data_IF_149348850576
#
_entry.id   IF_149348850576
#
_cell.length_a   1.000
_cell.length_b   1.000
_cell.length_c   1.000
_cell.angle_alpha   90.00
_cell.angle_beta   90.00
_cell.angle_gamma   90.00
#
_symmetry.space_group_name_H-M   'P 1'
#
loop_
_entity.id
_entity.type
_entity.pdbx_description
1 polymer ?
#
# COMPACT_ATOMS: atom_id res chain seq x y z
N UNK A 1 16.92 83.88 -7.10
CA UNK A 1 16.09 83.75 -6.24
C UNK A 1 15.58 82.33 -6.49
N UNK A 2 15.08 81.63 -6.16
CA UNK A 2 14.42 80.36 -6.18
C UNK A 2 13.38 80.23 -5.49
N UNK A 3 11.73 79.99 -5.84
CA UNK A 3 10.55 80.00 -4.80
C UNK A 3 10.56 78.09 -4.90
N UNK A 4 10.69 77.76 -3.38
CA UNK A 4 10.41 76.46 -3.72
C UNK A 4 8.60 76.54 -3.47
N UNK A 5 8.03 75.59 -4.38
CA UNK A 5 6.99 75.28 -4.06
C UNK A 5 6.94 74.09 -3.24
N UNK A 6 6.35 73.53 -2.02
CA UNK A 6 5.66 72.92 -1.02
C UNK A 6 4.42 72.65 -1.71
N UNK A 7 4.28 71.07 -2.44
CA UNK A 7 2.37 70.21 -2.11
C UNK A 7 2.73 69.83 -1.36
N UNK A 8 1.39 70.04 -0.31
CA UNK A 8 1.10 68.76 0.53
C UNK A 8 0.09 68.05 -0.25
N UNK A 9 0.61 66.66 -0.07
CA UNK A 9 -0.30 65.59 -0.42
C UNK A 9 -1.61 65.26 0.45
N UNK A 10 -2.55 65.34 0.73
CA UNK A 10 -3.56 64.78 2.00
C UNK A 10 -4.18 63.81 1.77
N UNK A 11 -3.55 62.49 1.91
CA UNK A 11 -3.93 61.06 2.13
C UNK A 11 -5.18 60.76 2.74
N UNK A 12 -6.15 60.68 2.06
CA UNK A 12 -7.54 59.96 2.58
C UNK A 12 -7.12 58.97 2.80
N UNK A 13 -7.10 57.98 4.04
CA UNK A 13 -7.25 56.80 4.39
C UNK A 13 -8.28 56.28 3.92
N UNK A 14 -8.49 55.46 3.07
CA UNK A 14 -9.93 54.52 2.97
C UNK A 14 -9.96 53.25 3.75
N UNK A 15 -11.03 53.24 5.14
CA UNK A 15 -11.12 51.72 5.79
C UNK A 15 -11.41 50.98 4.96
N UNK A 16 -10.96 49.69 4.26
CA UNK A 16 -11.81 48.72 3.96
C UNK A 16 -12.64 47.94 4.87
N UNK A 17 -13.60 47.31 5.11
CA UNK A 17 -13.77 46.52 6.50
C UNK A 17 -13.14 44.89 6.15
N UNK A 18 -12.20 44.25 6.43
CA UNK A 18 -12.03 43.28 6.05
C UNK A 18 -13.09 42.15 6.72
N UNK A 19 -13.62 41.93 5.76
CA UNK A 19 -14.86 40.60 6.52
C UNK A 19 -13.85 39.06 6.51
N UNK A 20 -14.28 39.06 7.70
CA UNK A 20 -13.62 37.57 8.19
C UNK A 20 -14.18 36.97 7.55
N UNK A 21 -13.16 36.37 6.71
CA UNK A 21 -13.23 34.93 6.05
C UNK A 21 -13.70 33.76 7.60
N UNK A 22 -14.09 33.04 7.31
CA UNK A 22 -15.10 31.80 8.19
C UNK A 22 -14.09 30.97 7.37
N UNK A 23 -12.84 30.54 8.17
CA UNK A 23 -12.33 29.12 7.75
C UNK A 23 -13.10 28.06 7.38
N UNK A 24 -13.67 27.43 7.00
CA UNK A 24 -14.41 25.95 6.23
C UNK A 24 -13.28 25.01 6.91
N UNK A 25 -13.05 25.08 8.34
CA UNK A 25 -12.66 23.60 8.68
C UNK A 25 -13.04 22.94 7.70
N UNK A 26 -11.76 22.46 6.82
CA UNK A 26 -11.53 20.66 5.97
C UNK A 26 -11.41 20.02 6.89
N UNK A 27 -12.25 18.76 7.35
CA UNK A 27 -12.52 17.56 8.04
C UNK A 27 -10.73 17.49 7.55
N UNK A 28 -9.39 16.64 8.18
CA UNK A 28 -8.72 16.19 7.30
C UNK A 28 -9.69 15.07 7.01
N UNK A 29 -9.07 14.94 5.30
CA UNK A 29 -8.75 13.75 4.54
C UNK A 29 -8.48 12.69 5.28
N UNK A 30 -8.79 11.79 5.77
CA UNK A 30 -8.44 10.67 6.35
C UNK A 30 -7.46 10.15 4.99
N UNK A 31 -5.96 10.00 4.56
CA UNK A 31 -5.55 9.43 3.77
C UNK A 31 -5.70 7.92 4.05
N UNK A 32 -6.71 7.26 2.77
CA UNK A 32 -6.30 6.01 2.33
C UNK A 32 -5.16 5.37 2.33
N UNK A 33 -4.50 4.90 3.57
CA UNK A 33 -3.06 4.14 3.75
C UNK A 33 -3.23 3.04 3.74
N UNK A 34 -4.44 2.07 3.90
CA UNK A 34 -4.47 1.07 3.80
C UNK A 34 -4.96 -0.08 2.57
N UNK A 35 -4.98 -1.16 2.34
CA UNK A 35 -5.29 -1.45 1.53
C UNK A 35 -6.49 -2.56 2.25
N UNK A 36 -7.18 -3.28 1.20
CA UNK A 36 -7.95 -4.40 1.59
C UNK A 36 -7.40 -5.43 2.34
N UNK A 37 -6.65 -6.27 1.57
CA UNK A 37 -5.67 -7.13 1.93
C UNK A 37 -5.33 -7.01 3.37
N UNK A 38 -5.13 -5.93 4.19
CA UNK A 38 -4.75 -5.73 5.63
C UNK A 38 -6.00 -6.25 6.10
N UNK A 39 -7.36 -6.17 5.77
CA UNK A 39 -8.65 -5.94 6.86
C UNK A 39 -9.09 -8.13 6.87
N UNK A 40 -9.20 -8.95 7.66
CA UNK A 40 -9.56 -10.07 7.49
C UNK A 40 -10.84 -10.00 6.82
N UNK A 41 -11.50 -9.11 6.86
CA UNK A 41 -12.83 -9.58 6.21
C UNK A 41 -13.48 -7.81 5.59
N UNK A 42 -14.54 -7.70 5.08
CA UNK A 42 -15.06 -7.27 4.69
C UNK A 42 -15.91 -5.62 6.16
N UNK A 43 -16.31 -6.44 7.29
CA UNK A 43 -16.81 -5.84 8.42
C UNK A 43 -15.32 -4.87 9.01
N UNK A 44 -14.14 -5.78 8.67
CA UNK A 44 -13.01 -5.08 9.45
C UNK A 44 -12.76 -3.69 8.58
N UNK A 45 -12.85 -4.10 7.60
CA UNK A 45 -12.12 -3.01 6.71
C UNK A 45 -12.93 -1.75 6.81
N UNK A 46 -14.63 -1.86 6.55
CA UNK A 46 -15.58 -0.90 7.07
C UNK A 46 -15.61 0.23 8.22
N UNK A 47 -15.14 -0.81 9.19
CA UNK A 47 -14.71 -0.12 10.83
C UNK A 47 -13.57 1.02 10.50
N UNK A 48 -12.58 0.25 9.98
CA UNK A 48 -11.37 0.97 9.56
C UNK A 48 -11.47 2.57 8.99
N UNK A 49 -12.35 1.84 7.70
CA UNK A 49 -12.11 3.08 7.22
C UNK A 49 -11.32 3.48 6.56
N UNK A 50 -10.00 2.82 6.49
CA UNK A 50 -8.87 3.43 5.85
C UNK A 50 -8.22 2.52 4.36
N UNK A 51 -9.13 2.13 3.90
CA UNK A 51 -8.76 1.51 2.21
C UNK A 51 -9.16 2.95 1.50
N UNK A 52 -9.06 2.69 0.39
CA UNK A 52 -9.71 3.79 -0.78
C UNK A 52 -11.41 2.47 -1.25
N UNK A 53 -12.50 3.94 -0.90
CA UNK A 53 -13.66 3.14 -1.60
C UNK A 53 -13.50 3.27 -3.09
N UNK A 54 -13.50 2.88 -3.81
CA UNK A 54 -13.07 2.70 -5.42
C UNK A 54 -14.61 2.88 -6.01
N UNK A 55 -15.93 2.60 -5.78
CA UNK A 55 -16.81 3.58 -6.36
C UNK A 55 -17.46 5.06 -5.67
N UNK A 56 -17.39 4.85 -4.63
CA UNK A 56 -17.63 6.38 -3.54
C UNK A 56 -19.00 5.31 -3.23
N UNK A 57 -19.30 4.66 -2.41
CA UNK A 57 -20.90 4.14 -2.27
C UNK A 57 -20.60 4.11 -0.74
N UNK A 58 -19.78 4.43 -0.07
CA UNK A 58 -19.31 3.93 1.27
C UNK A 58 -19.07 2.58 1.49
N UNK A 59 -18.92 1.77 0.64
CA UNK A 59 -18.19 -0.25 1.25
C UNK A 59 -17.06 -0.07 0.86
N UNK A 60 -16.36 0.29 2.49
CA UNK A 60 -15.22 -0.62 1.77
C UNK A 60 -14.94 -2.05 1.68
N UNK A 61 -13.64 -2.16 0.53
CA UNK A 61 -13.48 -3.78 0.41
C UNK A 61 -14.32 -4.62 0.07
N UNK A 62 -15.59 -4.18 -0.60
CA UNK A 62 -16.63 -5.33 -1.47
C UNK A 62 -16.09 -6.94 -1.53
N UNK A 63 -14.97 -6.59 -2.10
CA UNK A 63 -14.25 -8.24 -2.36
C UNK A 63 -13.87 -9.10 -1.13
N UNK A 64 -13.67 -8.48 0.15
CA UNK A 64 -13.43 -9.23 1.48
C UNK A 64 -14.40 -10.00 1.61
N UNK A 65 -14.30 -11.17 2.17
CA UNK A 65 -15.13 -12.17 2.95
C UNK A 65 -16.16 -11.55 3.75
N UNK A 66 -17.47 -12.29 3.77
CA UNK A 66 -18.36 -11.28 4.81
C UNK A 66 -17.30 -12.16 6.64
N UNK A 67 -18.01 -11.94 7.46
CA UNK A 67 -19.35 -11.05 7.82
C UNK A 67 -18.59 -9.20 7.48
N UNK A 68 -20.10 -8.73 6.93
CA UNK A 68 -19.93 -7.21 5.99
C UNK A 68 -21.13 -6.53 6.99
N UNK A 69 -20.31 -5.51 6.60
CA UNK A 69 -20.96 -4.46 7.33
C UNK A 69 -21.88 -3.33 6.14
N UNK A 70 -22.82 -2.70 5.96
CA UNK A 70 -23.19 -1.55 5.37
C UNK A 70 -22.85 -0.06 6.28
N UNK A 71 -23.05 1.09 5.47
CA UNK A 71 -22.64 2.03 5.68
C UNK A 71 -23.64 2.65 7.07
N UNK A 72 -23.00 2.97 8.23
CA UNK A 72 -24.24 3.62 9.05
C UNK A 72 -24.68 2.34 9.57
N UNK A 73 -24.22 1.45 9.53
CA UNK A 73 -24.55 0.22 10.77
C UNK A 73 -23.82 0.70 12.42
N UNK A 74 -24.47 0.32 13.24
CA UNK A 74 -23.77 0.79 14.39
C UNK A 74 -22.85 -0.14 14.91
N UNK A 75 -21.25 -0.20 15.32
CA UNK A 75 -20.38 -0.59 15.88
C UNK A 75 -20.71 -2.22 16.71
N UNK A 76 -20.52 -3.14 16.64
CA UNK A 76 -21.47 -3.87 17.53
C UNK A 76 -20.17 -3.84 19.01
N UNK A 77 -21.19 -4.03 20.04
CA UNK A 77 -20.79 -3.48 21.36
C UNK A 77 -19.47 -3.88 21.67
N UNK A 78 -18.36 -3.05 22.18
CA UNK A 78 -17.02 -3.94 22.84
C UNK A 78 -17.34 -4.05 23.95
N UNK A 79 -17.95 -5.29 24.37
CA UNK A 79 -17.22 -5.55 25.89
C UNK A 79 -15.83 -6.69 25.76
N UNK A 80 -14.59 -5.87 26.31
CA UNK A 80 -13.64 -6.39 25.91
C UNK A 80 -13.64 -8.04 26.65
N UNK A 81 -13.58 -9.01 25.79
CA UNK A 81 -13.07 -10.48 26.34
C UNK A 81 -12.03 -10.25 26.32
N UNK A 82 -10.96 -9.94 27.10
CA UNK A 82 -9.17 -10.43 26.98
C UNK A 82 -9.09 -11.60 26.73
N UNK A 83 -8.87 -12.04 25.31
CA UNK A 83 -8.32 -13.23 25.22
C UNK A 83 -6.99 -13.01 25.21
N UNK A 84 -6.60 -14.53 25.88
CA UNK A 84 -4.71 -14.48 26.51
C UNK A 84 -4.28 -14.50 25.18
N UNK A 85 -3.30 -13.98 25.15
CA UNK A 85 -2.12 -14.29 23.83
C UNK A 85 -1.85 -15.11 23.65
N UNK A 86 -1.96 -15.42 22.01
CA UNK A 86 -1.97 -16.19 21.10
C UNK A 86 -0.96 -15.90 19.68
N UNK A 87 0.15 -15.64 19.45
CA UNK A 87 0.85 -15.15 18.50
C UNK A 87 0.48 -16.41 17.74
N UNK A 88 -0.55 -16.65 16.52
CA UNK A 88 -0.27 -17.83 16.08
C UNK A 88 -2.13 -17.53 15.13
N UNK A 89 -1.36 -16.98 13.66
CA UNK A 89 -2.70 -17.50 12.63
C UNK A 89 -3.16 -18.91 12.60
N UNK A 90 -3.96 -18.95 14.08
CA UNK A 90 -4.43 -20.75 13.57
C UNK A 90 -5.19 -20.42 11.81
N UNK A 91 -4.63 -21.66 11.08
CA UNK A 91 -5.11 -22.06 9.88
C UNK A 91 -3.96 -21.95 9.10
N UNK A 92 -2.82 -21.35 9.19
CA UNK A 92 -1.65 -20.96 7.94
C UNK A 92 -0.33 -22.45 8.17
N UNK A 93 -0.70 -22.92 6.97
CA UNK A 93 0.75 -24.27 6.87
C UNK A 93 1.79 -23.37 6.45
N UNK A 94 2.94 -24.52 6.86
CA UNK A 94 4.27 -23.98 6.45
C UNK A 94 4.59 -25.83 5.83
N UNK A 95 4.38 -25.82 4.74
CA UNK A 95 5.02 -27.05 3.89
C UNK A 95 6.19 -27.14 3.53
N UNK A 96 7.14 -28.72 3.56
CA UNK A 96 8.17 -28.59 3.54
C UNK A 96 8.72 -28.09 1.53
N UNK A 97 9.98 -27.88 1.18
CA UNK A 97 10.37 -27.38 -0.19
C UNK A 97 9.71 -25.89 -0.55
N UNK A 98 9.76 -25.38 -2.10
CA UNK A 98 9.35 -24.27 -2.70
C UNK A 98 8.03 -24.47 -3.26
N UNK A 99 7.23 -23.43 -2.19
CA UNK A 99 5.80 -23.79 -3.05
C UNK A 99 6.17 -22.95 -4.21
N UNK A 100 5.67 -23.35 -5.71
CA UNK A 100 4.77 -23.00 -6.70
C UNK A 100 4.03 -21.64 -6.86
N UNK A 101 3.69 -20.84 -6.41
CA UNK A 101 2.89 -19.34 -6.48
C UNK A 101 2.35 -19.32 -8.02
N UNK A 102 1.20 -19.51 -9.02
CA UNK A 102 1.11 -19.55 -10.19
C UNK A 102 0.99 -18.74 -10.80
N UNK A 103 0.74 -17.49 -11.95
CA UNK A 103 0.15 -16.88 -12.28
C UNK A 103 0.24 -16.53 -13.94
N UNK A 104 -1.18 -16.15 -13.95
CA UNK A 104 -1.05 -15.98 -15.69
C UNK A 104 -0.21 -15.30 -16.84
N UNK A 105 0.30 -15.73 -17.53
CA UNK A 105 1.49 -14.79 -18.10
C UNK A 105 0.58 -13.85 -18.74
N UNK A 106 -0.65 -13.73 -19.39
CA UNK A 106 -1.42 -13.49 -20.46
C UNK A 106 -1.77 -12.06 -19.80
N UNK A 107 -2.01 -12.30 -18.23
CA UNK A 107 -3.04 -11.32 -17.21
C UNK A 107 -1.88 -10.67 -17.12
N UNK A 108 -0.63 -10.75 -16.46
CA UNK A 108 0.25 -9.78 -15.91
C UNK A 108 1.06 -10.38 -16.66
N UNK A 109 1.50 -9.56 -18.15
CA UNK A 109 2.72 -9.57 -18.95
C UNK A 109 4.29 -8.89 -18.37
N UNK A 110 3.50 -7.46 -17.62
CA UNK A 110 4.91 -6.59 -17.60
C UNK A 110 5.02 -7.19 -15.92
N UNK A 111 4.01 -7.70 -15.14
CA UNK A 111 4.43 -8.71 -14.16
C UNK A 111 5.59 -9.38 -14.14
N UNK A 112 5.19 -10.64 -15.31
CA UNK A 112 6.38 -11.45 -15.57
C UNK A 112 7.79 -10.61 -16.24
N UNK A 113 7.29 -9.99 -17.61
CA UNK A 113 8.42 -8.91 -17.69
C UNK A 113 9.50 -8.98 -16.49
N UNK A 114 8.93 -7.65 -15.87
CA UNK A 114 9.94 -7.41 -14.48
C UNK A 114 10.63 -8.22 -13.64
N UNK A 115 9.41 -9.54 -13.59
CA UNK A 115 10.34 -10.54 -12.37
C UNK A 115 11.46 -11.31 -13.48
N UNK A 116 11.15 -11.60 -14.42
CA UNK A 116 12.15 -12.20 -15.25
C UNK A 116 13.23 -11.91 -15.31
N UNK A 117 13.54 -10.26 -15.80
CA UNK A 117 14.10 -9.24 -15.25
C UNK A 117 15.49 -9.18 -14.24
N UNK A 118 14.29 -9.15 -13.39
CA UNK A 118 15.18 -9.07 -12.27
C UNK A 118 15.54 -10.03 -11.81
N UNK A 119 15.53 -11.70 -11.99
CA UNK A 119 16.02 -12.31 -11.78
C UNK A 119 17.77 -12.78 -12.81
N UNK A 120 16.97 -12.40 -13.73
CA UNK A 120 18.58 -12.44 -14.87
C UNK A 120 19.03 -11.41 -14.56
N UNK A 121 19.02 -10.26 -13.16
CA UNK A 121 20.01 -9.32 -12.97
C UNK A 121 20.36 -10.30 -11.62
N UNK A 122 20.05 -11.33 -11.25
CA UNK A 122 20.93 -12.04 -10.19
C UNK A 122 19.65 -11.38 -8.80
N UNK A 123 18.48 -10.94 -8.95
CA UNK A 123 17.60 -11.43 -8.00
C UNK A 123 16.98 -12.83 -7.55
N UNK A 124 17.01 -13.32 -6.08
CA UNK A 124 16.49 -14.44 -6.14
C UNK A 124 15.20 -14.87 -6.47
N UNK A 125 15.39 -16.27 -7.40
CA UNK A 125 14.04 -16.65 -7.75
C UNK A 125 13.28 -17.54 -6.62
N UNK A 126 13.60 -18.06 -5.53
CA UNK A 126 13.67 -18.71 -4.33
C UNK A 126 12.98 -17.77 -3.40
N UNK A 127 11.33 -16.86 -3.00
CA UNK A 127 11.27 -16.20 -1.94
C UNK A 127 11.11 -16.59 -0.17
N UNK A 128 10.97 -15.88 0.15
CA UNK A 128 11.04 -16.54 1.45
C UNK A 128 9.92 -15.52 2.34
N UNK A 129 8.68 -15.93 2.29
CA UNK A 129 7.29 -15.14 2.83
C UNK A 129 7.57 -14.64 4.42
N UNK A 130 7.73 -13.30 4.39
CA UNK A 130 7.06 -12.40 5.84
C UNK A 130 6.14 -11.35 5.71
N UNK A 131 5.92 -11.41 6.23
CA UNK A 131 4.73 -10.04 6.27
C UNK A 131 5.10 -9.41 7.29
N UNK A 132 4.90 -9.17 8.54
CA UNK A 132 5.66 -8.25 9.61
C UNK A 132 7.24 -7.42 8.84
N UNK A 133 6.65 -6.32 8.90
CA UNK A 133 7.38 -4.82 8.35
C UNK A 133 7.21 -5.25 6.59
N UNK A 134 6.22 -5.48 6.25
CA UNK A 134 6.60 -5.34 4.68
C UNK A 134 6.11 -3.94 3.92
N UNK A 135 4.86 -3.48 4.75
CA UNK A 135 4.84 -2.06 4.37
C UNK A 135 6.08 -1.31 4.69
N UNK A 136 6.83 -1.02 5.91
CA UNK A 136 8.04 -0.29 5.95
C UNK A 136 9.17 -0.54 4.95
N UNK A 137 9.07 -1.92 4.66
CA UNK A 137 10.48 -2.34 3.85
C UNK A 137 9.83 -1.57 2.41
N UNK A 138 8.80 -1.67 1.78
CA UNK A 138 8.47 -1.34 0.63
C UNK A 138 8.12 0.34 0.15
N UNK A 139 8.34 0.64 1.25
CA UNK A 139 7.94 2.84 1.35
C UNK A 139 9.23 2.92 1.43
N UNK A 140 10.27 2.45 2.11
CA UNK A 140 11.65 2.83 2.13
C UNK A 140 12.70 2.17 0.56
N UNK A 141 11.71 1.41 0.25
CA UNK A 141 12.65 1.26 -1.15
C UNK A 141 11.74 1.84 -2.10
N UNK A 142 10.80 2.28 -2.35
CA UNK A 142 9.82 3.40 -3.14
C UNK A 142 9.97 4.58 -2.99
N UNK A 143 10.40 5.02 -1.54
CA UNK A 143 10.80 6.30 -1.48
C UNK A 143 12.08 7.18 -2.53
N UNK A 144 12.98 6.50 -3.07
CA UNK A 144 13.71 7.27 -4.13
C UNK A 144 13.20 6.86 -5.47
N UNK A 145 12.21 6.47 -5.59
CA UNK A 145 11.20 6.73 -7.02
C UNK A 145 9.91 7.66 -7.10
N UNK A 146 9.81 8.53 -7.97
CA UNK A 146 9.22 9.32 -7.92
C UNK A 146 7.37 8.23 -8.69
N UNK A 147 6.93 8.86 -8.29
CA UNK A 147 5.03 8.34 -9.08
C UNK A 147 5.19 8.94 -10.80
N UNK A 148 4.06 8.15 -11.44
CA UNK A 148 4.26 8.07 -12.73
C UNK A 148 2.32 7.82 -12.78
N UNK A 149 1.86 9.11 -13.65
CA UNK A 149 0.51 8.51 -14.07
C UNK A 149 0.32 7.24 -14.45
N UNK A 150 -0.82 6.37 -14.48
CA UNK A 150 -1.40 5.13 -15.16
C UNK A 150 -0.36 3.58 -14.94
N UNK A 151 0.96 4.59 -13.97
CA UNK A 151 1.37 3.12 -13.37
C UNK A 151 1.60 3.07 -11.85
N UNK A 152 2.15 2.04 -11.60
CA UNK A 152 2.57 1.44 -9.98
C UNK A 152 4.35 1.32 -10.35
N UNK A 153 4.58 1.44 -8.72
CA UNK A 153 6.30 0.83 -8.53
C UNK A 153 6.13 -0.53 -8.18
N UNK A 154 5.93 -1.73 -9.65
CA UNK A 154 6.40 -2.57 -9.14
C UNK A 154 7.59 -3.05 -8.24
N UNK A 155 7.77 -3.90 -7.27
CA UNK A 155 9.31 -4.21 -6.69
C UNK A 155 9.23 -5.94 -6.54
N UNK A 156 10.79 -6.65 -7.21
CA UNK A 156 11.00 -7.66 -7.21
C UNK A 156 12.42 -7.79 -6.47
N UNK A 157 12.39 -8.74 -5.26
CA UNK A 157 11.14 -9.47 -4.67
C UNK A 157 10.01 -8.30 -4.14
N UNK A 158 9.01 -9.07 -4.17
CA UNK A 158 7.64 -8.15 -3.27
C UNK A 158 8.50 -8.10 -1.59
N UNK A 159 7.42 -6.78 -1.39
CA UNK A 159 8.13 -6.58 0.29
C UNK A 159 7.90 -8.01 1.14
N UNK A 160 6.97 -9.19 1.04
CA UNK A 160 6.28 -9.65 1.81
C UNK A 160 7.24 -11.03 1.58
N UNK A 161 8.20 -11.24 0.15
CA UNK A 161 8.79 -12.13 -0.14
C UNK A 161 10.57 -11.89 -0.08
N UNK A 162 10.80 -11.40 0.80
CA UNK A 162 12.16 -10.58 1.26
C UNK A 162 12.77 -11.64 2.45
N UNK A 163 11.83 -12.48 3.56
CA UNK A 163 11.99 -12.77 4.43
C UNK A 163 13.08 -11.99 5.70
N UNK A 164 13.94 -12.36 6.89
CA UNK A 164 14.07 -11.84 7.59
C UNK A 164 15.45 -11.09 7.07
N UNK A 165 15.73 -10.00 7.45
CA UNK A 165 17.00 -9.29 7.70
C UNK A 165 17.66 -8.93 6.14
N UNK A 166 18.78 -9.43 6.16
CA UNK A 166 19.49 -9.85 4.77
C UNK A 166 19.50 -11.10 4.29
N UNK A 167 18.54 -12.08 4.36
CA UNK A 167 17.99 -12.99 4.41
C UNK A 167 17.73 -13.55 2.84
N UNK A 168 17.23 -12.13 1.77
CA UNK A 168 17.15 -12.30 0.53
C UNK A 168 18.88 -11.22 -0.46
N UNK A 169 19.54 -11.56 0.03
CA UNK A 169 20.45 -10.69 -0.84
C UNK A 169 21.17 -11.25 -1.87
N UNK A 170 20.81 -10.41 -3.41
CA UNK A 170 21.22 -11.03 -4.39
C UNK A 170 21.23 -9.83 -5.32
N UNK A 171 21.33 -10.18 -6.41
CA UNK A 171 20.80 -9.15 -7.78
C UNK A 171 22.08 -7.91 -7.72
N UNK A 172 22.06 -6.95 -8.75
CA UNK A 172 23.07 -6.13 -8.74
C UNK A 172 22.96 -4.84 -7.77
N UNK A 173 21.69 -4.75 -6.93
CA UNK A 173 21.30 -3.69 -5.57
C UNK A 173 21.13 -4.86 -4.58
N UNK A 174 22.04 -5.38 -3.93
CA UNK A 174 21.18 -6.44 -3.05
C UNK A 174 21.56 -5.71 -1.75
N UNK A 175 20.56 -6.23 -0.93
CA UNK A 175 20.80 -6.33 0.81
C UNK A 175 19.54 -6.21 1.10
N UNK A 176 19.64 -7.23 2.07
CA UNK A 176 18.16 -7.67 3.14
C UNK A 176 16.67 -7.00 2.08
N UNK A 177 15.77 -5.95 2.23
CA UNK A 177 14.89 -5.40 2.01
C UNK A 177 14.67 -4.31 1.12
N UNK A 178 15.61 -4.56 0.10
CA UNK A 178 16.14 -3.65 -1.48
C UNK A 178 15.27 -4.92 -2.57
N UNK A 179 14.92 -4.43 -3.29
CA UNK A 179 14.46 -5.31 -4.75
C UNK A 179 14.72 -4.36 -5.67
N UNK A 180 14.73 -4.82 -7.01
CA UNK A 180 14.68 -4.57 -8.63
C UNK A 180 12.96 -3.32 -8.09
N UNK A 181 13.02 -2.27 -9.17
CA UNK A 181 12.01 -1.80 -9.41
C UNK A 181 11.41 -1.29 -10.96
N UNK A 182 10.47 -1.44 -10.97
CA UNK A 182 10.27 -1.49 -12.65
C UNK A 182 8.54 -0.71 -12.18
N UNK A 183 8.09 0.30 -12.93
CA UNK A 183 7.14 0.79 -13.69
C UNK A 183 6.19 -0.50 -13.96
N UNK A 184 4.73 -0.48 -13.77
CA UNK A 184 3.78 -1.75 -14.26
C UNK A 184 2.58 -1.00 -14.40
N UNK A 185 1.77 -1.20 -15.19
CA UNK A 185 0.08 -0.51 -15.03
C UNK A 185 -0.68 -0.57 -14.18
N UNK A 186 -1.17 0.67 -13.48
CA UNK A 186 -1.88 0.41 -11.67
C UNK A 186 -2.69 -1.02 -12.05
N UNK A 187 -3.38 -0.90 -12.71
CA UNK A 187 -4.38 -1.80 -12.73
C UNK A 187 -3.64 -3.67 -12.87
N UNK A 188 -2.96 -3.86 -13.18
CA UNK A 188 -2.25 -5.10 -13.71
C UNK A 188 -1.48 -5.34 -12.01
N UNK A 189 -0.61 -4.63 -12.03
CA UNK A 189 -0.47 -4.29 -10.45
C UNK A 189 -0.92 -4.77 -9.27
N UNK A 190 -2.09 -3.83 -9.38
CA UNK A 190 -3.04 -4.14 -8.38
C UNK A 190 -3.58 -5.58 -7.90
N UNK A 191 -4.17 -5.85 -9.46
CA UNK A 191 -4.46 -7.14 -9.68
C UNK A 191 -4.07 -8.62 -9.42
N UNK A 192 -2.37 -7.93 -9.75
CA UNK A 192 -1.41 -9.02 -8.98
C UNK A 192 -1.09 -9.32 -7.54
N UNK A 193 -1.08 -8.17 -7.30
CA UNK A 193 -0.81 -7.74 -5.68
C UNK A 193 -1.86 -8.45 -4.78
N UNK A 194 -3.50 -8.19 -5.28
CA UNK A 194 -4.27 -9.29 -4.71
C UNK A 194 -4.97 -10.44 -4.90
N UNK A 195 -4.16 -11.01 -5.97
CA UNK A 195 -4.21 -12.38 -6.51
C UNK A 195 -2.86 -13.17 -5.46
N UNK A 196 -1.76 -12.43 -5.32
CA UNK A 196 -0.80 -12.77 -4.90
C UNK A 196 -0.92 -13.15 -3.57
N UNK A 197 -1.77 -11.96 -2.69
CA UNK A 197 -2.03 -11.69 -1.13
C UNK A 197 -2.92 -13.38 -1.35
N UNK A 198 -4.27 -13.57 -1.83
CA UNK A 198 -5.16 -14.56 -1.55
C UNK A 198 -4.27 -15.83 -1.77
N UNK A 199 -3.21 -15.94 -2.85
CA UNK A 199 -2.34 -17.79 -2.81
C UNK A 199 -1.22 -17.80 -1.47
N UNK A 200 -0.91 -16.51 -1.22
CA UNK A 200 0.28 -16.90 -0.03
C UNK A 200 -0.96 -16.85 1.40
N UNK A 201 -1.85 -16.08 1.71
CA UNK A 201 -2.85 -16.69 2.54
C UNK A 201 -2.53 -17.37 3.44
N UNK A 202 -2.60 -18.87 2.53
CA UNK A 202 -2.58 -20.11 3.72
C UNK A 202 -1.52 -20.66 3.98
N UNK A 203 0.16 -19.63 4.01
CA UNK A 203 0.83 -19.70 4.41
C UNK A 203 1.36 -19.55 5.42
N UNK A 204 1.94 -19.84 5.98
CA UNK A 204 2.97 -19.25 7.31
C UNK A 204 3.72 -18.72 6.69
N UNK A 205 4.61 -17.70 7.46
CA UNK A 205 6.01 -16.81 7.41
C UNK A 205 7.01 -17.77 7.59
N UNK A 206 7.98 -17.66 6.82
CA UNK A 206 8.95 -18.42 6.80
C UNK A 206 9.14 -19.28 5.60
N UNK A 207 7.70 -19.59 5.07
CA UNK A 207 7.70 -20.76 3.79
C UNK A 207 7.76 -19.99 2.51
N UNK A 208 8.89 -21.19 2.11
CA UNK A 208 9.74 -20.62 0.52
C UNK A 208 8.78 -20.90 -0.33
N UNK A 209 8.77 -20.04 -1.40
CA UNK A 209 7.92 -19.84 -2.68
C UNK A 209 8.70 -19.39 -4.37
N UNK A 210 8.23 -19.49 -4.91
CA UNK A 210 8.61 -19.01 -6.22
C UNK A 210 7.25 -18.58 -7.18
N UNK A 211 7.41 -17.61 -7.73
CA UNK A 211 6.79 -17.22 -8.87
C UNK A 211 6.72 -18.50 -9.86
N UNK A 212 6.03 -18.46 -10.78
CA UNK A 212 5.09 -19.50 -12.18
C UNK A 212 3.92 -19.17 -12.71
N UNK A 213 4.47 -18.47 -14.21
CA UNK A 213 3.84 -18.11 -15.09
C UNK A 213 3.66 -19.07 -15.61
N UNK A 214 2.31 -18.97 -16.12
CA UNK A 214 1.82 -20.21 -17.38
C UNK A 214 0.58 -19.23 -18.42
#
# INVERSE_FOLDING_TARGET
MLRTLIVVLALFGATVPVAAARSLDAAPIAQASAVCANHPNQAAAQRAADTVDADGDGIYCESLPCPCLKPGAPAPDRTPTRRPGSSGRTGCTRPGGVQPVSFSATKYPNIKRHTERAIGRGWPSVLVLNRPGADARRDRLLEAWNTRPGFDRDEYPPAVGRGRGAGLTGGSAPRGWKGDVGYVPSSENRSHGSTMGIKLRRFCDGTKFKYVFY
#
